data_IF_548688556706
#
_entry.id   IF_548688556706
#
_cell.length_a   1.000
_cell.length_b   1.000
_cell.length_c   1.000
_cell.angle_alpha   90.00
_cell.angle_beta   90.00
_cell.angle_gamma   90.00
#
_symmetry.space_group_name_H-M   'P 1'
#
loop_
_entity.id
_entity.type
_entity.pdbx_description
1 polymer ?
#
# COMPACT_ATOMS: atom_id res chain seq x y z
N UNK A 1 3.49 -1.19 -32.39
CA UNK A 1 3.45 0.33 -31.90
C UNK A 1 2.46 0.21 -30.58
N UNK A 2 3.18 -0.04 -29.87
CA UNK A 2 2.38 -0.20 -28.11
C UNK A 2 2.02 1.33 -27.68
N UNK A 3 0.71 1.34 -28.05
CA UNK A 3 -0.10 2.65 -28.20
C UNK A 3 -0.63 2.23 -26.29
N UNK A 4 0.00 3.31 -25.27
CA UNK A 4 -0.41 3.09 -23.78
C UNK A 4 -1.31 4.22 -24.07
N UNK A 5 -2.46 4.04 -24.67
CA UNK A 5 -3.38 4.97 -24.42
C UNK A 5 -4.90 4.25 -23.80
N UNK A 6 -5.06 4.41 -22.78
CA UNK A 6 -6.12 3.50 -22.22
C UNK A 6 -7.46 5.34 -22.20
N UNK A 7 -8.61 4.88 -22.13
CA UNK A 7 -9.74 5.96 -22.30
C UNK A 7 -9.75 5.82 -20.11
N UNK A 8 -9.72 7.01 -20.08
CA UNK A 8 -10.27 7.07 -18.48
C UNK A 8 -11.66 7.04 -18.51
N UNK A 9 -11.97 5.46 -17.99
CA UNK A 9 -13.49 5.34 -17.86
C UNK A 9 -14.02 6.15 -16.42
N UNK A 10 -13.05 6.25 -15.83
CA UNK A 10 -13.41 7.17 -14.09
C UNK A 10 -12.76 8.34 -14.61
N UNK A 11 -13.81 9.47 -13.90
CA UNK A 11 -13.44 10.76 -14.29
C UNK A 11 -13.40 11.58 -12.82
N UNK A 12 -13.52 10.81 -11.86
CA UNK A 12 -13.08 11.23 -10.32
C UNK A 12 -12.02 11.26 -9.51
N UNK A 13 -11.92 11.96 -8.58
CA UNK A 13 -9.88 11.20 -7.88
C UNK A 13 -10.27 10.35 -7.30
N UNK A 14 -8.73 9.42 -7.46
CA UNK A 14 -8.72 8.12 -6.49
C UNK A 14 -9.06 8.85 -5.04
N UNK A 15 -8.97 7.78 -4.26
CA UNK A 15 -9.33 8.00 -2.90
C UNK A 15 -8.24 8.59 -2.19
N UNK A 16 -7.09 8.06 -2.28
CA UNK A 16 -5.86 9.16 -1.78
C UNK A 16 -6.07 10.85 -1.71
N UNK A 17 -6.53 11.37 -3.47
CA UNK A 17 -6.92 12.45 -3.49
C UNK A 17 -7.90 13.24 -2.84
N UNK A 18 -8.93 12.52 -2.75
CA UNK A 18 -10.00 12.75 -1.83
C UNK A 18 -9.90 12.94 -0.66
N UNK A 19 -9.26 12.03 0.20
CA UNK A 19 -8.90 12.39 1.13
C UNK A 19 -8.34 13.38 1.79
N UNK A 20 -6.91 13.90 1.11
CA UNK A 20 -6.35 15.06 1.20
C UNK A 20 -7.06 16.20 0.52
N UNK A 21 -7.64 16.18 -0.29
CA UNK A 21 -8.67 17.75 -0.37
C UNK A 21 -9.61 17.54 1.02
N UNK A 22 -10.17 16.57 1.47
CA UNK A 22 -11.14 16.90 2.63
C UNK A 22 -10.96 17.28 3.80
N UNK A 23 -8.56 16.82 3.69
CA UNK A 23 -8.39 17.69 5.32
C UNK A 23 -7.83 18.76 4.69
N UNK A 24 -7.44 19.03 3.61
CA UNK A 24 -6.88 20.76 3.05
C UNK A 24 -8.82 21.44 3.57
N UNK A 25 -9.35 21.30 2.87
CA UNK A 25 -10.82 22.03 3.35
C UNK A 25 -11.19 22.31 4.84
N UNK A 26 -10.83 21.06 5.50
CA UNK A 26 -10.60 21.41 7.08
C UNK A 26 -9.79 21.25 7.66
N UNK A 27 -8.76 22.08 7.27
CA UNK A 27 -7.73 22.68 7.74
C UNK A 27 -6.60 22.04 8.50
N UNK A 28 -7.02 20.59 8.14
CA UNK A 28 -5.96 19.75 9.00
C UNK A 28 -4.36 19.97 8.74
N UNK A 29 -3.64 19.25 9.96
CA UNK A 29 -1.97 19.40 9.42
C UNK A 29 -2.02 17.85 8.74
N UNK A 30 -1.39 17.94 7.70
CA UNK A 30 -1.24 17.00 6.88
C UNK A 30 -0.01 15.95 7.04
N UNK A 31 0.23 15.14 7.59
CA UNK A 31 1.80 14.42 7.43
C UNK A 31 1.99 13.15 6.38
N UNK A 32 3.04 13.34 6.20
CA UNK A 32 3.63 12.31 4.91
C UNK A 32 4.01 11.00 5.45
N UNK A 33 3.92 10.07 5.94
CA UNK A 33 4.37 8.43 6.24
C UNK A 33 5.22 8.01 5.22
N UNK A 34 5.41 8.81 3.91
CA UNK A 34 6.51 8.22 3.04
C UNK A 34 6.71 9.24 2.16
N UNK A 35 8.24 9.13 1.56
CA UNK A 35 8.39 10.07 0.79
C UNK A 35 8.41 9.45 -0.80
N UNK A 36 7.89 10.26 -1.89
CA UNK A 36 8.49 9.75 -2.82
C UNK A 36 9.79 9.33 -3.66
N UNK A 37 10.65 9.85 -2.51
CA UNK A 37 12.11 9.23 -3.21
C UNK A 37 12.61 8.28 -2.50
N UNK A 38 11.63 7.84 -1.09
CA UNK A 38 11.99 6.09 -0.22
C UNK A 38 11.37 5.48 -0.76
N UNK A 39 10.30 5.69 -1.42
CA UNK A 39 9.61 4.75 -2.31
C UNK A 39 10.05 4.35 -3.29
N UNK A 40 10.97 5.10 -4.27
CA UNK A 40 11.98 5.02 -5.39
C UNK A 40 12.99 4.15 -5.04
N UNK A 41 13.36 4.81 -3.87
CA UNK A 41 15.07 3.88 -3.27
C UNK A 41 14.44 2.60 -3.13
N UNK A 42 13.17 2.54 -2.20
CA UNK A 42 13.25 0.85 -2.23
C UNK A 42 12.94 -0.02 -3.62
N UNK A 43 12.51 0.84 -4.46
CA UNK A 43 12.32 0.13 -5.78
C UNK A 43 13.50 -0.13 -6.32
N UNK A 44 14.67 0.95 -6.54
CA UNK A 44 15.95 1.00 -6.99
C UNK A 44 17.05 0.17 -6.45
N UNK A 45 16.92 -0.09 -5.01
CA UNK A 45 17.09 -1.28 -4.48
C UNK A 45 17.22 -2.69 -4.74
N UNK A 46 16.10 -2.80 -5.41
CA UNK A 46 15.70 -4.23 -5.82
C UNK A 46 16.54 -4.64 -7.14
N UNK A 47 16.75 -5.50 -6.90
CA UNK A 47 17.96 -6.56 -7.86
C UNK A 47 17.00 -6.49 -9.41
N UNK A 48 18.40 -6.05 -10.42
CA UNK A 48 18.32 -5.69 -11.95
C UNK A 48 17.01 -7.33 -12.67
N UNK A 49 17.76 -8.08 -12.15
CA UNK A 49 17.43 -9.33 -12.53
C UNK A 49 15.69 -9.98 -12.08
N UNK A 50 15.71 -9.16 -10.88
CA UNK A 50 13.86 -9.45 -10.41
C UNK A 50 13.28 -8.51 -10.91
N UNK A 51 13.84 -7.43 -11.21
CA UNK A 51 12.48 -6.27 -11.88
C UNK A 51 12.30 -6.56 -13.19
N UNK A 52 13.63 -7.17 -14.31
CA UNK A 52 13.46 -7.89 -15.70
C UNK A 52 12.49 -8.89 -15.57
N UNK A 53 12.34 -10.01 -14.58
CA UNK A 53 12.11 -11.23 -14.26
C UNK A 53 10.12 -11.05 -13.98
N UNK A 54 10.10 -9.79 -13.14
CA UNK A 54 8.84 -9.35 -12.81
C UNK A 54 8.10 -8.40 -14.04
N UNK A 55 8.66 -7.82 -14.53
CA UNK A 55 8.43 -7.30 -15.76
C UNK A 55 7.71 -8.19 -16.97
N UNK A 56 8.92 -9.08 -17.05
CA UNK A 56 7.81 -10.25 -17.80
C UNK A 56 7.02 -11.26 -17.68
N UNK A 57 6.88 -11.11 -16.45
CA UNK A 57 5.85 -12.00 -16.07
C UNK A 57 4.43 -11.12 -16.16
N UNK A 58 4.75 -9.64 -15.46
CA UNK A 58 3.71 -8.93 -15.77
C UNK A 58 3.13 -8.89 -16.98
N UNK A 59 4.01 -8.34 -18.13
CA UNK A 59 3.36 -8.49 -19.62
C UNK A 59 2.76 -9.64 -20.12
N UNK A 60 3.19 -10.95 -19.91
CA UNK A 60 2.57 -12.29 -20.07
C UNK A 60 1.02 -12.08 -19.65
N UNK A 61 0.88 -11.30 -18.80
CA UNK A 61 -0.82 -11.16 -18.13
C UNK A 61 -1.57 -10.17 -18.57
N UNK A 62 -0.54 -9.22 -19.14
CA UNK A 62 -1.02 -7.33 -19.60
C UNK A 62 -2.66 -7.83 -20.20
N UNK A 63 -3.25 -8.83 -20.76
CA UNK A 63 -4.16 -8.80 -21.43
C UNK A 63 -5.62 -9.00 -20.13
N UNK A 64 -4.84 -9.55 -18.90
CA UNK A 64 -6.04 -9.86 -17.92
C UNK A 64 -6.15 -8.68 -16.64
N UNK A 65 -5.05 -8.12 -17.33
CA UNK A 65 -4.99 -6.42 -16.12
C UNK A 65 -6.69 -5.89 -15.50
N UNK A 66 -7.17 -5.85 -16.95
CA UNK A 66 -8.71 -5.29 -16.36
C UNK A 66 -9.29 -5.83 -15.41
N UNK A 67 -9.52 -7.32 -16.20
CA UNK A 67 -10.17 -7.81 -14.87
C UNK A 67 -9.42 -8.21 -13.23
N UNK A 68 -8.43 -8.06 -13.66
CA UNK A 68 -7.34 -8.62 -12.60
C UNK A 68 -7.99 -7.10 -11.41
N UNK A 69 -8.01 -5.95 -12.32
CA UNK A 69 -8.33 -4.59 -11.10
C UNK A 69 -9.59 -4.74 -10.98
N UNK A 70 -10.90 -5.69 -11.31
CA UNK A 70 -11.93 -5.23 -10.93
C UNK A 70 -11.92 -6.37 -10.00
N UNK A 71 -11.41 -8.14 -9.93
CA UNK A 71 -11.50 -8.82 -8.66
C UNK A 71 -10.83 -8.20 -7.63
N UNK A 72 -9.89 -6.93 -7.99
CA UNK A 72 -9.14 -6.25 -6.71
C UNK A 72 -10.16 -5.44 -5.89
N UNK A 73 -11.08 -4.94 -6.62
CA UNK A 73 -12.11 -3.69 -6.21
C UNK A 73 -13.11 -4.86 -5.60
N UNK A 74 -13.81 -5.87 -5.84
CA UNK A 74 -14.25 -6.69 -5.03
C UNK A 74 -13.61 -7.55 -3.39
N UNK A 75 -12.54 -7.52 -4.19
CA UNK A 75 -12.08 -8.18 -2.87
C UNK A 75 -11.51 -7.25 -1.77
N UNK A 76 -11.58 -5.49 -2.16
CA UNK A 76 -11.79 -4.78 -1.73
C UNK A 76 -13.32 -4.50 -0.34
N UNK A 77 -13.67 -4.44 -1.06
CA UNK A 77 -14.89 -3.84 -0.66
C UNK A 77 -15.71 -5.11 -0.01
N UNK A 78 -15.27 -6.04 0.31
CA UNK A 78 -15.64 -6.79 1.60
C UNK A 78 -14.11 -7.34 1.97
N UNK A 79 -13.39 -6.57 2.00
CA UNK A 79 -12.08 -6.51 2.79
C UNK A 79 -11.61 -7.24 3.24
N UNK A 80 -11.81 -8.33 2.00
CA UNK A 80 -10.77 -9.67 1.98
C UNK A 80 -9.30 -9.66 1.53
N UNK A 81 -8.47 -9.17 2.46
CA UNK A 81 -7.27 -8.91 2.27
C UNK A 81 -6.52 -10.26 1.91
N UNK A 82 -7.16 -11.08 1.97
CA UNK A 82 -6.23 -12.51 1.15
C UNK A 82 -6.70 -12.92 0.32
N UNK A 83 -7.27 -12.78 -0.65
CA UNK A 83 -7.82 -12.42 -1.75
C UNK A 83 -7.09 -11.28 -2.07
N UNK A 84 -7.24 -9.95 -1.88
CA UNK A 84 -6.69 -9.02 -2.33
C UNK A 84 -5.44 -9.53 -2.45
N UNK A 85 -4.44 -9.69 -1.64
CA UNK A 85 -3.02 -10.57 -1.94
C UNK A 85 -2.99 -11.43 -2.79
N UNK A 86 -3.69 -12.43 -2.81
CA UNK A 86 -3.74 -13.60 -4.00
C UNK A 86 -3.71 -12.95 -5.68
N UNK A 87 -4.60 -12.53 -5.17
CA UNK A 87 -5.24 -11.13 -6.95
C UNK A 87 -4.29 -10.25 -7.36
N UNK A 88 -3.62 -9.55 -6.84
CA UNK A 88 -2.68 -8.79 -6.86
C UNK A 88 -0.87 -8.96 -7.08
N UNK A 89 -0.76 -10.45 -6.58
CA UNK A 89 0.20 -11.23 -7.13
C UNK A 89 0.33 -12.34 -7.59
N UNK A 90 -0.99 -12.17 -8.79
CA UNK A 90 -1.23 -13.62 -9.56
C UNK A 90 -0.42 -13.87 -10.45
N UNK A 91 0.15 -12.30 -11.19
CA UNK A 91 1.07 -12.04 -12.32
C UNK A 91 2.30 -12.68 -12.11
N UNK A 92 2.76 -13.34 -10.73
CA UNK A 92 4.12 -13.28 -10.38
C UNK A 92 4.34 -14.92 -10.21
N UNK A 93 5.02 -15.66 -10.90
CA UNK A 93 5.51 -17.05 -11.21
C UNK A 93 5.11 -17.87 -9.74
N UNK A 94 4.65 -18.49 -9.36
CA UNK A 94 4.53 -19.86 -8.71
C UNK A 94 5.71 -20.73 -8.64
N UNK A 95 6.41 -20.62 -9.80
CA UNK A 95 7.28 -21.68 -9.96
C UNK A 95 8.38 -21.40 -8.74
N UNK A 96 8.80 -22.84 -8.19
CA UNK A 96 9.65 -22.68 -6.80
C UNK A 96 11.48 -21.80 -7.46
N UNK A 97 11.67 -22.09 -8.95
CA UNK A 97 12.56 -21.33 -8.90
C UNK A 97 12.47 -20.09 -9.05
N UNK A 98 11.53 -19.25 -9.07
CA UNK A 98 11.25 -17.71 -8.78
C UNK A 98 10.57 -17.14 -7.82
N UNK A 99 11.07 -18.39 -6.79
CA UNK A 99 11.04 -18.17 -5.32
C UNK A 99 11.78 -16.77 -5.13
N UNK A 100 13.05 -16.61 -5.39
CA UNK A 100 13.88 -15.53 -4.92
C UNK A 100 13.24 -13.98 -5.62
N UNK A 101 12.59 -14.22 -6.68
CA UNK A 101 12.05 -12.93 -7.48
C UNK A 101 10.76 -12.41 -6.90
N UNK A 102 10.17 -13.27 -6.39
CA UNK A 102 8.65 -13.08 -5.61
C UNK A 102 9.21 -12.56 -4.24
N UNK A 103 10.30 -13.31 -3.82
CA UNK A 103 10.19 -12.66 -2.18
C UNK A 103 10.82 -11.21 -2.58
N UNK A 104 11.74 -10.98 -3.47
CA UNK A 104 12.32 -9.07 -3.60
C UNK A 104 11.30 -8.79 -4.17
N UNK A 105 9.97 -8.46 -4.58
CA UNK A 105 8.86 -8.09 -5.09
C UNK A 105 7.93 -7.56 -3.24
N UNK A 106 8.04 -8.64 -2.79
CA UNK A 106 7.22 -8.41 -1.23
C UNK A 106 7.93 -7.26 -0.76
N UNK A 107 9.61 -8.11 -0.31
CA UNK A 107 10.77 -7.08 -0.12
C UNK A 107 10.63 -5.71 0.13
N UNK A 108 10.54 -5.08 -1.41
CA UNK A 108 10.88 -3.81 -1.87
C UNK A 108 9.85 -3.15 -1.85
N UNK A 109 8.65 -4.23 -2.63
CA UNK A 109 7.17 -3.26 -2.74
C UNK A 109 6.08 -3.02 -1.47
N UNK A 110 6.75 -3.51 -0.29
CA UNK A 110 5.47 -4.16 0.61
C UNK A 110 6.61 -3.71 2.09
N UNK A 111 7.53 -4.70 2.60
CA UNK A 111 8.12 -4.51 3.23
C UNK A 111 8.94 -3.45 4.03
N UNK A 112 10.01 -3.35 3.17
CA UNK A 112 10.98 -1.65 3.47
C UNK A 112 10.03 -0.95 3.83
N UNK A 113 9.03 -0.10 2.64
CA UNK A 113 7.87 0.51 3.18
C UNK A 113 6.62 0.40 4.36
N UNK A 114 6.71 -0.82 4.56
CA UNK A 114 6.04 -0.70 5.85
C UNK A 114 6.47 -0.44 7.12
N UNK A 115 8.09 -0.60 6.97
CA UNK A 115 8.70 0.00 8.39
C UNK A 115 8.83 1.34 8.29
N UNK A 116 9.19 2.12 6.69
CA UNK A 116 9.91 3.53 6.78
C UNK A 116 7.96 4.05 7.54
N UNK A 117 6.71 3.63 6.76
CA UNK A 117 5.61 4.13 7.21
C UNK A 117 5.08 4.23 8.87
N UNK A 118 5.28 2.50 9.72
CA UNK A 118 5.62 2.72 10.45
C UNK A 118 6.03 3.66 11.51
N UNK A 119 7.49 3.65 11.13
CA UNK A 119 8.28 4.83 11.86
C UNK A 119 7.74 6.16 11.57
N UNK A 120 7.47 6.59 10.32
CA UNK A 120 6.84 8.08 10.53
C UNK A 120 5.32 8.36 11.23
N UNK A 121 4.94 7.24 11.31
CA UNK A 121 2.86 7.55 11.87
C UNK A 121 3.25 7.62 13.25
N UNK A 122 4.79 7.15 14.00
CA UNK A 122 4.61 6.96 15.42
C UNK A 122 4.67 8.59 15.77
N UNK A 123 5.32 9.93 14.87
CA UNK A 123 4.84 11.26 15.33
C UNK A 123 4.11 11.48 15.40
N UNK A 124 3.17 12.00 14.10
CA UNK A 124 1.49 12.46 14.19
C UNK A 124 0.74 11.43 15.32
N UNK A 125 1.00 10.09 15.98
CA UNK A 125 0.16 9.69 16.82
C UNK A 125 -0.09 9.98 18.10
N UNK A 126 1.86 10.31 18.37
CA UNK A 126 1.40 10.89 19.73
C UNK A 126 1.64 12.29 19.88
N UNK A 127 1.81 13.52 18.38
CA UNK A 127 1.17 14.93 18.65
C UNK A 127 -0.63 14.63 18.47
N UNK A 128 -0.81 14.06 18.09
CA UNK A 128 -2.44 13.97 17.74
C UNK A 128 -2.90 13.26 19.18
N UNK A 129 -2.71 13.23 19.96
CA UNK A 129 -2.79 12.67 21.37
C UNK A 129 -2.57 13.94 22.42
N UNK A 130 -2.04 14.62 21.96
CA UNK A 130 -1.88 15.84 22.80
C UNK A 130 -3.18 16.52 23.21
N UNK A 131 -3.92 16.67 24.01
CA UNK A 131 -4.92 16.70 24.60
C UNK A 131 -4.98 18.03 24.96
N UNK A 132 -3.73 18.98 25.03
CA UNK A 132 -3.58 20.39 24.72
C UNK A 132 -3.92 20.85 23.97
N UNK A 133 -3.50 20.24 22.58
CA UNK A 133 -4.33 20.88 21.25
C UNK A 133 -5.96 20.58 21.05
N UNK A 134 -6.30 19.83 21.74
CA UNK A 134 -8.08 19.24 21.36
C UNK A 134 -8.21 18.82 20.16
N UNK A 135 -7.13 17.95 19.59
CA UNK A 135 -7.23 17.43 18.54
C UNK A 135 -7.73 15.59 18.81
N UNK A 136 -8.71 15.68 18.05
CA UNK A 136 -9.15 13.79 18.18
C UNK A 136 -8.64 12.57 17.58
N UNK A 137 -7.03 12.69 17.42
CA UNK A 137 -6.33 11.64 17.29
C UNK A 137 -5.92 12.32 15.79
N UNK A 138 -5.06 11.00 14.90
CA UNK A 138 -4.69 10.83 13.56
C UNK A 138 -5.21 10.46 13.01
N UNK A 139 -6.02 10.14 11.56
CA UNK A 139 -6.49 9.39 10.39
C UNK A 139 -5.15 9.65 9.51
N UNK A 140 -5.14 8.09 9.31
CA UNK A 140 -3.81 7.28 8.10
C UNK A 140 -4.87 6.51 6.88
N UNK A 141 -4.08 6.92 5.86
CA UNK A 141 -4.60 6.39 4.56
C UNK A 141 -3.32 5.78 4.37
N UNK A 142 -3.12 4.20 3.99
CA UNK A 142 -2.41 3.08 3.68
C UNK A 142 -2.91 2.54 2.71
N UNK A 143 -2.47 1.95 1.66
CA UNK A 143 -2.79 0.76 0.68
C UNK A 143 -2.74 -0.27 1.15
N UNK A 144 -4.09 -1.35 0.79
CA UNK A 144 -4.50 -2.52 2.02
C UNK A 144 -3.80 -3.78 2.18
N UNK A 145 -2.61 -3.46 0.70
CA UNK A 145 -1.56 -4.34 0.83
C UNK A 145 -0.84 -4.26 1.89
N UNK A 146 -0.40 -2.83 2.67
CA UNK A 146 0.31 -2.97 3.72
C UNK A 146 -0.04 -3.29 5.36
N UNK A 147 -1.14 -3.79 5.03
CA UNK A 147 -2.03 -4.44 6.40
C UNK A 147 -1.46 -5.87 6.77
N UNK A 148 -1.34 -7.11 5.61
CA UNK A 148 -1.41 -8.40 5.77
C UNK A 148 0.34 -8.91 6.44
N UNK A 149 0.22 -9.34 7.74
CA UNK A 149 1.12 -10.26 7.98
C UNK A 149 2.17 -9.74 9.00
N UNK A 150 3.54 -10.39 9.33
CA UNK A 150 4.30 -10.20 9.79
C UNK A 150 4.54 -9.13 10.13
N UNK A 151 5.35 -8.58 9.32
CA UNK A 151 5.47 -7.09 8.25
C UNK A 151 4.50 -5.99 8.34
N UNK A 152 3.49 -6.79 8.39
CA UNK A 152 2.40 -5.47 8.31
C UNK A 152 2.06 -4.52 9.33
N UNK A 153 2.14 -3.16 8.64
CA UNK A 153 2.15 -2.02 9.44
C UNK A 153 1.58 -2.21 11.05
N UNK A 154 0.66 -2.78 11.13
CA UNK A 154 -0.61 -2.52 11.94
C UNK A 154 0.46 -3.75 13.05
N UNK A 155 1.31 -4.79 12.37
CA UNK A 155 2.12 -5.85 13.34
C UNK A 155 3.07 -5.30 14.21
N UNK A 156 4.04 -4.18 12.90
CA UNK A 156 5.33 -3.05 13.29
C UNK A 156 4.47 -2.13 14.30
N UNK A 157 3.23 -1.43 14.52
CA UNK A 157 2.74 -0.74 15.19
C UNK A 157 2.84 -1.16 16.76
N UNK A 158 2.27 -2.29 16.46
CA UNK A 158 2.07 -3.29 17.91
C UNK A 158 3.46 -3.65 18.42
N UNK A 159 4.08 -4.18 17.41
CA UNK A 159 5.57 -4.79 18.27
C UNK A 159 6.54 -3.71 18.40
N UNK A 160 6.69 -2.28 17.49
CA UNK A 160 7.67 -1.86 17.46
C UNK A 160 7.74 -0.87 18.47
N UNK A 161 6.17 -0.22 19.04
CA UNK A 161 5.88 1.35 18.87
C UNK A 161 4.91 1.18 20.32
N UNK A 162 3.91 -0.58 20.67
CA UNK A 162 4.03 -0.77 21.83
C UNK A 162 2.08 -0.05 21.51
N UNK A 163 1.40 0.27 20.61
CA UNK A 163 0.24 0.82 19.87
C UNK A 163 -0.84 -1.02 20.25
N UNK A 164 -1.73 -0.60 20.43
CA UNK A 164 -2.80 -1.97 20.88
C UNK A 164 -3.97 -1.10 19.57
N UNK A 165 -4.29 -1.93 18.61
CA UNK A 165 -4.85 -2.49 17.59
C UNK A 165 -6.30 -3.10 17.88
N UNK A 166 -7.18 -2.40 17.80
CA UNK A 166 -8.11 -2.81 17.37
C UNK A 166 -9.46 -2.48 15.96
N UNK A 167 -9.76 -2.97 15.46
CA UNK A 167 -10.78 -2.72 14.20
C UNK A 167 -11.77 -1.82 15.21
N UNK A 168 -12.17 -0.83 14.49
CA UNK A 168 -13.73 0.09 14.45
C UNK A 168 -14.34 -0.90 13.22
N UNK A 169 -15.54 -0.94 13.38
CA UNK A 169 -16.95 -0.89 12.48
C UNK A 169 -17.32 0.12 12.80
N UNK A 170 -17.30 1.07 11.51
CA UNK A 170 -18.21 1.87 10.86
C UNK A 170 -19.81 0.91 10.25
N UNK A 171 -20.37 2.02 11.56
CA UNK A 171 -21.97 1.80 11.23
C UNK A 171 -22.71 2.28 9.68
#
# INVERSE_FOLDING_TARGET
>A
MFSVASKSKYTGPIIDHKLLDMASIQNKEIYQIESPEEMLAAFYAMPMESQVSLLKDKLKSFDKMEKTLDEMIEAYLVEDLVSLTNISTNFISKDPKKKFHRDMYFKHSIDIRNVVMAHYMNMPFLYGLDKFKGQGGTFVSVGAMHLPGKKGVLNLLEKNYGYKISRIEFK
#
